data_IF_078885305616
#
_entry.id   IF_078885305616
#
_cell.length_a   1.000
_cell.length_b   1.000
_cell.length_c   1.000
_cell.angle_alpha   90.00
_cell.angle_beta   90.00
_cell.angle_gamma   90.00
#
_symmetry.space_group_name_H-M   'P 1'
#
loop_
_entity.id
_entity.type
_entity.pdbx_description
1 polymer ?
#
# COMPACT_ATOMS: atom_id res chain seq x y z
N UNK A 1 -17.57 10.17 4.65
CA UNK A 1 -17.03 9.00 3.73
C UNK A 1 -16.35 7.80 3.58
N UNK A 2 -16.50 6.63 3.24
CA UNK A 2 -15.90 5.69 3.69
C UNK A 2 -15.67 4.79 2.44
N UNK A 3 -14.28 4.82 1.72
CA UNK A 3 -13.50 4.20 1.03
C UNK A 3 -13.29 2.67 1.43
N UNK A 4 -14.17 1.72 0.68
CA UNK A 4 -14.57 0.46 0.86
C UNK A 4 -13.84 -0.16 0.01
N UNK A 5 -12.35 -0.20 0.12
CA UNK A 5 -11.59 -1.26 -0.75
C UNK A 5 -11.87 -2.59 0.06
N UNK A 6 -13.08 -3.32 -0.27
CA UNK A 6 -12.60 -4.70 0.13
C UNK A 6 -13.95 -5.21 -1.29
N UNK A 7 -13.22 -6.39 -1.78
CA UNK A 7 -13.72 -7.47 -2.78
C UNK A 7 -15.07 -7.74 -2.11
N UNK A 8 -15.80 -7.39 -3.15
CA UNK A 8 -17.30 -7.77 -3.06
C UNK A 8 -17.23 -9.05 -4.29
N UNK A 9 -18.11 -10.09 -3.78
CA UNK A 9 -18.74 -11.55 -4.38
C UNK A 9 -20.06 -11.26 -4.55
N UNK A 10 -20.57 -11.85 -5.99
CA UNK A 10 -21.57 -11.93 -5.93
C UNK A 10 -22.39 -13.99 -6.53
N UNK A 11 -23.11 -14.19 -5.79
CA UNK A 11 -23.60 -15.50 -5.58
C UNK A 11 -24.96 -15.18 -6.89
N UNK A 12 -24.64 -16.72 -7.90
CA UNK A 12 -25.82 -16.36 -8.80
C UNK A 12 -26.64 -17.89 -8.44
N UNK A 13 -28.19 -17.70 -8.58
CA UNK A 13 -29.39 -18.98 -8.25
C UNK A 13 -28.78 -20.02 -9.72
N UNK A 14 -29.15 -21.19 -9.10
CA UNK A 14 -29.05 -22.08 -10.22
C UNK A 14 -29.91 -22.73 -11.13
N UNK A 15 -30.72 -22.05 -11.12
CA UNK A 15 -31.86 -22.39 -12.04
C UNK A 15 -32.58 -21.10 -12.54
N UNK A 16 -32.23 -20.75 -13.63
CA UNK A 16 -32.37 -19.20 -14.77
C UNK A 16 -32.49 -20.16 -16.01
N UNK A 17 -33.88 -19.27 -16.87
CA UNK A 17 -33.87 -19.51 -18.39
C UNK A 17 -32.59 -18.26 -18.79
N UNK A 18 -31.63 -19.17 -20.27
CA UNK A 18 -31.30 -17.14 -20.96
C UNK A 18 -32.25 -15.59 -20.50
N UNK A 19 -33.41 -15.74 -20.41
CA UNK A 19 -34.53 -14.77 -20.34
C UNK A 19 -34.56 -14.58 -19.18
N UNK A 20 -34.24 -15.10 -17.45
CA UNK A 20 -34.48 -14.44 -17.00
C UNK A 20 -33.58 -13.44 -16.15
N UNK A 21 -34.53 -12.23 -15.49
CA UNK A 21 -32.94 -11.59 -14.97
C UNK A 21 -32.76 -12.22 -13.90
N UNK A 22 -31.30 -11.85 -13.64
CA UNK A 22 -30.61 -12.37 -13.20
C UNK A 22 -30.86 -10.82 -11.09
N UNK A 23 -31.47 -12.32 -10.56
CA UNK A 23 -31.32 -11.21 -8.94
C UNK A 23 -29.93 -11.64 -8.40
N UNK A 24 -29.62 -10.62 -8.13
CA UNK A 24 -28.25 -10.66 -7.03
C UNK A 24 -28.67 -10.61 -5.65
N UNK A 25 -28.23 -11.25 -4.78
CA UNK A 25 -28.26 -11.74 -3.37
C UNK A 25 -27.51 -9.78 -2.67
N UNK A 26 -27.92 -9.80 -1.39
CA UNK A 26 -27.08 -8.62 -0.65
C UNK A 26 -25.66 -9.04 -0.79
N UNK A 27 -24.76 -7.85 -0.87
CA UNK A 27 -23.35 -7.78 -1.06
C UNK A 27 -22.65 -8.22 -0.34
N UNK A 28 -21.96 -9.40 -0.17
CA UNK A 28 -21.14 -9.88 1.10
C UNK A 28 -19.50 -8.81 0.93
N UNK A 29 -19.19 -8.47 2.42
CA UNK A 29 -18.09 -7.78 2.39
C UNK A 29 -16.81 -8.85 2.95
N UNK A 30 -16.33 -9.22 2.31
CA UNK A 30 -15.25 -9.90 3.13
C UNK A 30 -14.14 -8.97 3.63
N UNK A 31 -13.81 -9.10 4.74
CA UNK A 31 -12.64 -8.43 5.91
C UNK A 31 -11.57 -9.74 5.81
N UNK A 32 -10.02 -9.36 5.62
CA UNK A 32 -9.22 -10.61 5.54
C UNK A 32 -8.03 -9.87 6.46
N UNK A 33 -8.20 -10.46 7.62
CA UNK A 33 -7.47 -10.07 9.18
C UNK A 33 -6.41 -10.99 8.73
N UNK A 34 -5.03 -10.41 8.75
CA UNK A 34 -3.98 -11.17 9.31
C UNK A 34 -4.17 -12.09 10.31
N UNK A 35 -3.44 -13.56 10.23
CA UNK A 35 -3.12 -14.10 11.66
C UNK A 35 -1.95 -13.24 12.52
N UNK A 36 -2.22 -13.32 13.53
CA UNK A 36 -1.30 -12.41 14.88
C UNK A 36 -0.81 -13.24 15.69
N UNK A 37 0.71 -13.69 15.48
CA UNK A 37 1.29 -14.67 16.38
C UNK A 37 2.12 -14.04 17.28
N UNK A 38 2.57 -12.50 16.83
CA UNK A 38 3.41 -11.96 17.66
C UNK A 38 3.16 -10.22 17.57
N UNK A 39 2.49 -9.71 18.77
CA UNK A 39 2.59 -8.29 19.69
C UNK A 39 3.74 -7.13 19.15
N UNK A 40 3.62 -6.62 18.18
CA UNK A 40 4.51 -5.24 17.81
C UNK A 40 3.70 -4.04 18.46
N UNK A 41 4.73 -3.17 19.34
CA UNK A 41 4.45 -1.92 19.68
C UNK A 41 4.22 -1.16 18.57
N UNK A 42 3.63 0.42 18.47
CA UNK A 42 3.36 0.95 17.37
C UNK A 42 4.92 1.91 17.47
N UNK A 43 5.49 2.31 16.22
CA UNK A 43 5.90 3.68 16.06
C UNK A 43 4.83 4.60 15.71
N UNK A 44 5.61 5.58 17.09
CA UNK A 44 4.88 7.43 17.23
C UNK A 44 5.89 8.07 16.11
N UNK A 45 4.99 8.72 15.51
CA UNK A 45 5.67 9.96 14.62
C UNK A 45 4.54 11.00 14.71
N UNK A 46 5.07 12.09 15.39
CA UNK A 46 3.82 13.72 15.06
C UNK A 46 4.31 14.10 13.44
N UNK A 47 3.84 15.14 12.69
CA UNK A 47 3.81 15.51 11.43
C UNK A 47 3.37 16.58 11.09
N UNK A 48 3.94 17.46 11.37
CA UNK A 48 3.47 18.76 10.79
C UNK A 48 3.16 19.27 9.26
N UNK A 49 1.96 19.68 9.00
CA UNK A 49 1.29 19.89 7.68
C UNK A 49 1.61 21.82 7.72
N UNK A 50 2.71 22.22 6.91
CA UNK A 50 2.84 23.25 6.45
C UNK A 50 1.29 24.31 6.08
N UNK A 51 0.37 24.93 7.13
CA UNK A 51 -0.43 25.62 6.52
C UNK A 51 -1.85 24.45 6.99
N UNK A 52 -1.56 23.37 7.89
CA UNK A 52 -2.59 22.36 7.65
C UNK A 52 -3.08 21.98 9.12
N UNK A 53 -3.53 20.85 9.79
CA UNK A 53 -3.62 20.33 10.54
C UNK A 53 -2.36 19.40 11.13
N UNK A 54 -2.09 18.88 12.14
CA UNK A 54 -1.13 18.15 12.74
C UNK A 54 -1.15 16.62 12.39
N UNK A 55 -0.63 15.63 12.38
CA UNK A 55 -1.26 14.24 12.00
C UNK A 55 -0.12 13.47 13.11
N UNK A 56 -0.27 12.54 13.94
CA UNK A 56 0.12 11.42 14.63
C UNK A 56 0.05 10.46 14.11
N UNK A 57 1.62 9.90 13.16
CA UNK A 57 1.12 8.70 12.66
C UNK A 57 1.31 7.60 13.59
N UNK A 58 0.88 6.37 13.83
CA UNK A 58 1.14 5.16 14.62
C UNK A 58 1.24 4.11 13.25
N UNK A 59 2.58 3.51 14.00
CA UNK A 59 3.35 2.43 12.26
C UNK A 59 3.30 1.06 12.95
N UNK A 60 3.51 -0.28 11.97
CA UNK A 60 3.92 -1.12 12.27
C UNK A 60 2.96 -2.07 13.75
N UNK A 61 2.64 -1.81 14.01
CA UNK A 61 1.63 -2.05 15.28
C UNK A 61 1.09 -3.27 14.90
N UNK A 62 0.84 -4.73 16.08
CA UNK A 62 0.09 -5.56 16.01
C UNK A 62 -0.42 -5.49 17.39
N UNK A 63 -1.66 -6.54 17.40
CA UNK A 63 -3.18 -6.46 16.91
C UNK A 63 -3.65 -5.15 16.61
N UNK A 64 -4.51 -5.08 15.58
CA UNK A 64 -5.22 -4.10 15.02
C UNK A 64 -5.71 -3.19 16.14
N UNK A 65 -6.38 -3.69 17.46
CA UNK A 65 -6.95 -3.07 18.63
C UNK A 65 -5.98 -1.76 19.42
N UNK A 66 -6.78 -0.99 19.67
CA UNK A 66 -6.15 0.00 21.00
C UNK A 66 -6.79 1.04 20.39
N UNK A 67 -6.54 2.58 21.69
CA UNK A 67 -7.29 3.70 21.36
C UNK A 67 -5.35 5.32 20.96
N UNK A 68 -5.71 5.44 20.21
CA UNK A 68 -4.85 6.76 19.21
C UNK A 68 -5.42 7.46 20.50
N UNK A 69 -4.62 8.72 21.47
CA UNK A 69 -5.14 9.29 22.12
C UNK A 69 -3.97 10.80 21.98
N UNK A 70 -4.44 11.52 21.25
CA UNK A 70 -3.93 13.44 20.73
C UNK A 70 -4.07 14.14 21.64
N UNK A 71 -2.58 14.82 22.72
CA UNK A 71 -2.70 15.39 23.74
C UNK A 71 -2.67 17.31 22.57
N UNK A 72 -3.95 18.33 23.26
CA UNK A 72 -3.58 19.56 22.34
C UNK A 72 -3.02 20.55 23.29
N UNK A 73 -3.04 21.41 23.22
CA UNK A 73 -3.09 22.46 24.21
C UNK A 73 -4.48 22.99 25.03
N UNK A 74 -5.09 22.44 24.65
CA UNK A 74 -6.78 22.76 24.78
C UNK A 74 -7.66 21.37 25.31
N UNK A 75 -7.34 20.33 24.80
CA UNK A 75 -7.69 19.18 25.14
C UNK A 75 -7.49 17.95 24.55
N UNK A 76 -7.60 16.46 25.33
CA UNK A 76 -7.30 15.33 25.05
C UNK A 76 -7.89 14.38 23.93
N UNK A 77 -8.29 14.40 22.16
CA UNK A 77 -9.05 13.45 21.62
C UNK A 77 -8.44 12.01 21.57
N UNK A 78 -9.56 11.37 21.80
CA UNK A 78 -9.41 9.76 21.56
C UNK A 78 -9.77 9.60 20.30
N UNK A 79 -8.85 8.66 19.90
CA UNK A 79 -9.54 7.95 17.97
C UNK A 79 -9.06 6.26 18.46
N UNK A 80 -10.30 5.36 18.42
CA UNK A 80 -10.49 3.73 17.94
C UNK A 80 -9.81 3.64 17.08
N UNK A 81 -9.38 2.79 17.00
CA UNK A 81 -8.11 2.17 15.90
C UNK A 81 -9.14 0.89 14.92
N UNK A 82 -10.71 1.71 14.20
CA UNK A 82 -11.02 0.81 13.27
C UNK A 82 -10.81 0.32 12.12
N UNK A 83 -9.98 1.63 11.57
CA UNK A 83 -9.87 1.63 10.37
C UNK A 83 -8.31 1.97 9.77
N UNK A 84 -7.54 0.74 11.02
CA UNK A 84 -6.08 0.34 10.05
C UNK A 84 -5.99 0.07 9.09
N UNK A 85 -4.77 0.30 8.03
CA UNK A 85 -4.42 -0.27 7.42
C UNK A 85 -3.24 -1.16 7.28
N UNK A 86 -3.87 -2.38 6.90
CA UNK A 86 -2.63 -3.81 6.58
C UNK A 86 -1.54 -3.45 5.73
N UNK A 87 -0.42 -3.77 5.86
CA UNK A 87 0.46 -3.92 5.37
C UNK A 87 1.22 -4.98 4.65
N UNK A 88 1.98 -5.06 3.74
CA UNK A 88 2.62 -6.76 3.51
C UNK A 88 3.12 -6.94 4.74
N UNK A 89 3.57 -6.71 5.30
CA UNK A 89 4.69 -7.08 6.57
C UNK A 89 4.10 -7.53 7.91
N UNK A 90 2.15 -7.96 7.16
CA UNK A 90 1.28 -7.94 8.44
C UNK A 90 1.13 -7.19 9.72
N UNK A 91 1.86 -5.82 9.09
CA UNK A 91 1.44 -4.70 10.51
C UNK A 91 0.43 -3.74 9.71
N UNK A 92 0.20 -2.88 11.25
CA UNK A 92 -1.23 -2.23 10.72
C UNK A 92 -0.30 -0.76 10.87
N UNK A 93 -1.01 0.03 10.46
CA UNK A 93 -0.99 1.54 10.30
C UNK A 93 -1.82 2.65 10.53
N UNK A 94 -1.84 2.96 11.28
CA UNK A 94 -3.15 4.66 11.94
C UNK A 94 -2.71 5.65 11.73
N UNK A 95 -3.61 6.67 11.22
CA UNK A 95 -3.54 7.92 11.65
C UNK A 95 -4.38 8.83 11.93
N UNK A 96 -4.36 9.77 13.07
CA UNK A 96 -5.20 10.94 13.24
C UNK A 96 -4.83 12.64 13.29
N UNK A 97 -5.54 13.28 13.20
CA UNK A 97 -5.28 14.45 12.47
C UNK A 97 -6.37 15.31 13.48
N UNK A 98 -5.43 16.48 13.99
CA UNK A 98 -6.01 17.58 14.87
C UNK A 98 -5.29 18.94 14.86
N UNK A 99 -5.60 19.54 14.79
CA UNK A 99 -4.88 21.16 15.34
C UNK A 99 -3.88 20.89 16.51
N UNK A 100 -2.04 21.20 16.07
CA UNK A 100 -1.37 21.64 17.12
C UNK A 100 -1.27 20.28 18.28
N UNK A 101 -1.22 19.42 17.55
CA UNK A 101 -0.95 18.23 18.37
C UNK A 101 0.63 18.35 19.51
N UNK A 102 0.15 18.37 20.71
CA UNK A 102 1.78 18.50 21.21
C UNK A 102 2.24 17.27 21.60
N UNK A 103 1.15 16.07 21.95
CA UNK A 103 1.61 14.65 22.17
C UNK A 103 0.84 13.73 21.41
N UNK A 104 1.21 12.22 21.58
CA UNK A 104 0.48 11.59 21.02
C UNK A 104 1.21 10.11 21.84
N UNK A 105 -0.18 9.64 22.14
CA UNK A 105 0.15 8.09 22.53
C UNK A 105 -0.66 6.98 22.30
N UNK A 106 -0.32 6.05 21.96
CA UNK A 106 -0.68 4.53 21.87
C UNK A 106 -0.05 3.65 22.50
N UNK A 107 -0.95 2.98 23.23
CA UNK A 107 -0.99 1.75 24.48
C UNK A 107 0.28 2.65 25.45
N UNK A 108 1.54 1.85 25.45
CA UNK A 108 2.54 2.92 26.69
C UNK A 108 3.73 3.15 26.13
N UNK A 109 3.49 3.59 24.49
CA UNK A 109 4.43 4.50 23.95
C UNK A 109 3.73 5.68 23.68
N UNK A 110 4.40 6.59 23.75
CA UNK A 110 4.40 8.22 23.32
C UNK A 110 5.58 8.88 22.83
N UNK A 111 4.85 9.54 21.95
CA UNK A 111 5.49 10.94 20.91
C UNK A 111 5.06 12.09 20.99
N UNK A 112 6.22 12.76 21.00
CA UNK A 112 6.16 14.75 21.51
C UNK A 112 6.19 15.47 20.27
N UNK A 113 5.61 16.54 20.25
CA UNK A 113 6.34 17.37 19.00
C UNK A 113 7.04 17.55 19.03
N UNK A 114 8.52 17.64 18.34
CA UNK A 114 9.55 18.16 18.37
C UNK A 114 9.52 19.65 17.68
N UNK A 115 10.10 20.31 18.02
CA UNK A 115 10.29 21.93 17.45
C UNK A 115 11.24 22.33 16.73
N UNK A 116 12.02 21.27 16.27
CA UNK A 116 13.14 21.05 15.50
C UNK A 116 12.72 20.97 13.73
N UNK A 117 13.04 22.03 13.09
CA UNK A 117 12.59 22.47 11.72
C UNK A 117 13.23 21.12 11.17
N UNK A 118 12.27 19.88 10.68
CA UNK A 118 13.32 18.97 10.46
C UNK A 118 14.36 19.17 9.10
N UNK A 119 15.77 19.90 9.31
CA UNK A 119 16.41 19.80 8.29
C UNK A 119 15.95 18.37 7.58
N UNK A 120 16.36 19.00 5.74
CA UNK A 120 16.69 17.57 5.29
C UNK A 120 17.48 16.96 5.57
N UNK A 121 17.69 15.58 5.95
CA UNK A 121 18.74 15.23 6.03
C UNK A 121 18.07 13.98 5.22
N UNK A 122 18.39 14.37 4.24
CA UNK A 122 18.97 13.55 2.70
C UNK A 122 19.12 11.94 3.25
N UNK A 123 18.39 11.29 3.39
CA UNK A 123 18.14 9.72 4.06
C UNK A 123 19.26 9.05 3.05
N UNK A 124 20.48 8.95 3.02
CA UNK A 124 21.65 8.58 2.09
C UNK A 124 20.73 7.13 2.53
N UNK A 125 20.02 6.26 1.23
CA UNK A 125 20.10 4.61 1.46
C UNK A 125 21.56 4.01 1.34
N UNK A 126 22.02 4.19 2.35
CA UNK A 126 23.20 2.89 2.50
C UNK A 126 23.57 1.99 2.98
N UNK A 127 23.02 1.13 1.67
CA UNK A 127 22.58 -0.48 1.95
C UNK A 127 24.19 -1.47 2.99
N UNK A 128 23.73 -0.86 4.05
CA UNK A 128 24.52 -1.92 5.06
C UNK A 128 24.44 -3.02 5.31
N UNK A 129 25.01 -3.87 4.26
CA UNK A 129 24.79 -4.90 4.74
C UNK A 129 25.73 -5.60 5.53
N UNK A 130 25.43 -5.74 7.14
CA UNK A 130 26.19 -6.91 7.64
C UNK A 130 25.34 -7.69 8.47
N UNK A 131 25.63 -9.00 7.88
CA UNK A 131 25.20 -10.04 8.29
C UNK A 131 26.07 -10.65 8.98
N UNK A 132 25.66 -10.86 10.29
CA UNK A 132 26.89 -11.51 11.00
C UNK A 132 26.07 -13.15 11.07
N UNK A 133 27.07 -13.78 11.07
CA UNK A 133 26.84 -15.24 10.62
C UNK A 133 27.04 -16.11 12.52
N UNK A 134 25.71 -16.93 12.07
CA UNK A 134 26.48 -18.16 13.13
C UNK A 134 26.02 -19.37 12.51
N UNK A 135 27.09 -20.34 12.57
CA UNK A 135 26.94 -20.85 11.54
C UNK A 135 26.97 -22.00 12.95
N UNK A 136 25.91 -23.16 12.35
CA UNK A 136 26.49 -24.65 12.96
C UNK A 136 26.13 -25.15 12.07
N UNK A 137 26.93 -26.07 11.29
CA UNK A 137 26.71 -27.04 10.65
C UNK A 137 25.49 -28.28 11.01
N UNK A 138 25.36 -28.84 10.25
CA UNK A 138 24.76 -30.25 9.72
C UNK A 138 24.87 -30.61 8.22
N UNK A 139 26.09 -31.52 7.50
CA UNK A 139 25.75 -31.70 6.73
C UNK A 139 24.84 -33.24 6.24
N UNK A 140 24.09 -32.96 4.54
CA UNK A 140 24.00 -33.98 4.32
C UNK A 140 23.20 -34.22 2.64
N UNK A 141 24.15 -35.00 2.02
CA UNK A 141 23.56 -34.61 0.22
C UNK A 141 22.64 -35.40 -0.31
N UNK A 142 21.56 -35.15 -1.52
CA UNK A 142 21.59 -36.04 -2.51
C UNK A 142 20.98 -35.18 -3.44
N UNK A 143 21.66 -35.25 -4.77
CA UNK A 143 21.10 -34.68 -6.12
C UNK A 143 19.89 -34.72 -6.80
N UNK A 144 18.91 -34.67 -7.20
CA UNK A 144 17.98 -34.75 -8.57
C UNK A 144 17.23 -33.63 -9.10
N UNK A 145 17.41 -33.66 -10.87
CA UNK A 145 16.97 -32.28 -11.06
C UNK A 145 14.98 -32.04 -11.48
N UNK A 146 15.75 -30.57 -11.19
CA UNK A 146 14.82 -29.57 -12.82
C UNK A 146 13.34 -30.57 -13.09
N UNK A 147 12.43 -29.73 -12.80
CA UNK A 147 11.25 -29.35 -13.51
C UNK A 147 10.18 -28.50 -13.72
N UNK A 148 10.63 -27.19 -14.02
CA UNK A 148 10.34 -25.72 -14.10
C UNK A 148 8.76 -25.94 -15.30
N UNK A 149 7.98 -24.56 -14.79
CA UNK A 149 7.45 -23.80 -15.14
C UNK A 149 7.43 -22.36 -14.36
N UNK A 150 7.81 -21.52 -15.33
CA UNK A 150 7.98 -20.03 -15.30
C UNK A 150 6.22 -19.25 -15.12
N UNK A 151 6.28 -18.24 -13.86
CA UNK A 151 6.05 -17.23 -14.28
C UNK A 151 6.53 -16.25 -13.67
N UNK A 152 7.01 -14.59 -13.74
CA UNK A 152 8.34 -14.33 -13.67
C UNK A 152 7.30 -13.03 -12.47
N UNK A 153 8.35 -13.03 -11.22
CA UNK A 153 8.47 -11.82 -10.69
C UNK A 153 9.20 -11.11 -11.13
N UNK A 154 9.09 -9.83 -11.05
CA UNK A 154 9.23 -8.49 -11.68
C UNK A 154 9.96 -8.15 -10.50
N UNK A 155 10.94 -8.19 -10.28
CA UNK A 155 12.40 -7.91 -9.62
C UNK A 155 12.89 -6.40 -10.09
N UNK A 156 12.90 -5.51 -9.66
CA UNK A 156 12.89 -4.13 -9.90
C UNK A 156 14.59 -3.73 -10.05
N UNK A 157 14.95 -4.08 -11.05
CA UNK A 157 16.22 -3.65 -11.58
C UNK A 157 15.23 -2.49 -12.76
N UNK A 158 16.18 -0.82 -12.58
CA UNK A 158 15.40 0.11 -13.36
C UNK A 158 15.95 0.00 -14.80
N UNK A 159 16.77 -0.90 -15.19
CA UNK A 159 17.47 -0.76 -16.67
C UNK A 159 16.18 -1.42 -17.67
N UNK A 160 15.62 -2.48 -17.21
CA UNK A 160 14.63 -3.12 -18.37
C UNK A 160 13.43 -2.09 -18.75
N UNK A 161 12.91 -1.54 -17.72
CA UNK A 161 11.61 -0.64 -17.40
C UNK A 161 11.51 0.15 -18.53
N UNK A 162 12.94 0.64 -18.82
CA UNK A 162 12.98 2.06 -20.14
C UNK A 162 12.72 1.75 -20.85
N UNK A 163 12.89 0.75 -22.03
CA UNK A 163 13.24 0.09 -23.26
C UNK A 163 11.72 -0.36 -23.64
N UNK A 164 10.87 -0.84 -22.07
CA UNK A 164 9.65 -1.57 -22.52
C UNK A 164 8.89 0.05 -22.44
N UNK A 165 9.09 1.18 -21.80
CA UNK A 165 8.54 2.27 -21.98
C UNK A 165 8.73 3.14 -23.18
N UNK A 166 10.22 2.90 -23.98
CA UNK A 166 10.13 3.23 -25.21
C UNK A 166 9.72 2.86 -26.72
N UNK A 167 9.42 1.14 -26.54
CA UNK A 167 8.79 0.30 -27.39
C UNK A 167 7.14 1.14 -27.22
N UNK A 168 6.80 1.47 -25.91
CA UNK A 168 5.55 1.81 -25.92
C UNK A 168 5.00 3.26 -26.37
N UNK A 169 5.59 4.03 -26.01
CA UNK A 169 5.91 4.97 -26.91
C UNK A 169 6.01 5.65 -28.13
N UNK A 170 6.99 4.67 -29.20
CA UNK A 170 6.97 4.37 -30.20
C UNK A 170 5.79 3.79 -30.57
N UNK A 171 5.11 2.91 -30.42
CA UNK A 171 4.00 2.60 -30.41
C UNK A 171 2.50 3.15 -31.07
N UNK A 172 3.01 4.32 -29.46
CA UNK A 172 1.87 5.26 -29.91
C UNK A 172 2.32 6.42 -30.60
N UNK A 173 3.13 6.87 -31.00
CA UNK A 173 3.63 7.52 -32.23
C UNK A 173 3.46 7.23 -33.44
N UNK A 174 3.65 6.37 -33.41
CA UNK A 174 2.98 5.76 -35.06
C UNK A 174 2.07 5.35 -35.23
N UNK A 175 0.96 5.04 -34.36
CA UNK A 175 -0.16 5.09 -34.62
C UNK A 175 -0.73 6.35 -34.46
N UNK A 176 -0.46 7.40 -34.28
CA UNK A 176 -0.60 8.83 -34.28
C UNK A 176 -0.64 9.82 -35.60
N UNK A 177 0.83 8.73 -36.22
CA UNK A 177 1.42 9.84 -37.56
C UNK A 177 0.63 8.99 -38.71
N UNK A 178 -0.20 7.50 -38.69
CA UNK A 178 -0.80 6.79 -39.43
C UNK A 178 -2.18 6.74 -39.27
N UNK A 179 -2.61 7.61 -38.26
CA UNK A 179 -4.11 8.45 -37.68
C UNK A 179 -4.40 9.71 -38.83
N UNK A 180 -3.14 10.52 -38.62
CA UNK A 180 -2.96 11.78 -39.24
C UNK A 180 -3.24 11.95 -40.77
N UNK A 181 -2.10 10.55 -41.26
CA UNK A 181 -2.30 10.51 -42.89
C UNK A 181 -3.41 9.98 -43.35
N UNK A 182 -4.23 8.84 -42.59
CA UNK A 182 -5.68 8.44 -42.97
C UNK A 182 -6.43 9.51 -43.15
N UNK A 183 -6.23 10.40 -42.05
CA UNK A 183 -7.41 11.09 -41.92
C UNK A 183 -7.31 12.51 -42.80
N UNK A 184 -5.81 12.78 -43.70
CA UNK A 184 -5.94 14.17 -44.23
C UNK A 184 -6.33 12.92 -45.66
N UNK A 185 -6.11 11.95 -45.88
CA UNK A 185 -6.47 11.40 -47.13
C UNK A 185 -7.50 11.44 -47.71
N UNK A 186 -8.97 11.31 -45.97
CA UNK A 186 -9.93 10.85 -46.09
C UNK A 186 -10.63 12.39 -46.26
N UNK A 187 -10.17 13.36 -45.89
CA UNK A 187 -10.21 14.71 -46.15
C UNK A 187 -10.29 15.48 -47.28
N UNK A 188 -8.99 14.51 -47.87
CA UNK A 188 -9.10 14.98 -49.67
C UNK A 188 -10.35 14.01 -50.24
N UNK A 189 -10.30 13.48 -50.05
CA UNK A 189 -11.72 11.78 -50.46
C UNK A 189 -13.35 12.83 -50.67
N UNK A 190 -13.29 13.49 -49.42
CA UNK A 190 -14.41 14.12 -49.23
C UNK A 190 -14.98 15.52 -49.32
N UNK A 191 -14.42 16.19 -50.50
CA UNK A 191 -14.33 17.30 -51.44
C UNK A 191 -14.67 16.82 -52.70
#
# INVERSE_FOLDING_TARGET
>A
MEDKLGAQGFCKGSNHSDTDPLLFGKPITLRVEPNVEINSPPLLSILSSIGGEDSCLAAGFSPKAGTLSLITASSIVNHTVNRAVLSNQKTYYFAAFSENINECHMNSIKAYKTEEKPTATTANCEKTNTVTDSMSDTQSNNSTEIVKPETKSYSGDPKGNTMQLIVTGLRLLLAKAVGVNILMTLKAFLV
#
